data_IF_635851805828
#
_entry.id   IF_635851805828
#
_cell.length_a   1.000
_cell.length_b   1.000
_cell.length_c   1.000
_cell.angle_alpha   90.00
_cell.angle_beta   90.00
_cell.angle_gamma   90.00
#
_symmetry.space_group_name_H-M   'P 1'
#
loop_
_entity.id
_entity.type
_entity.pdbx_description
1 polymer ?
#
# COMPACT_ATOMS: atom_id res chain seq x y z
N UNK A 1 -30.25 -3.45 54.53
CA UNK A 1 -29.72 -4.09 53.30
C UNK A 1 -30.42 -3.58 51.81
N UNK A 2 -30.86 -2.54 51.94
CA UNK A 2 -31.58 -2.17 51.03
C UNK A 2 -30.73 -1.26 49.68
N UNK A 3 -29.76 -0.52 50.69
CA UNK A 3 -29.18 0.73 49.89
C UNK A 3 -28.15 -0.33 48.72
N UNK A 4 -27.35 -1.49 48.97
CA UNK A 4 -26.67 -2.00 48.13
C UNK A 4 -26.59 -2.50 46.68
N UNK A 5 -28.28 -2.91 46.75
CA UNK A 5 -29.17 -3.88 45.81
C UNK A 5 -29.35 -2.50 45.11
N UNK A 6 -29.62 -1.42 45.01
CA UNK A 6 -29.82 0.16 44.50
C UNK A 6 -28.81 0.23 43.11
N UNK A 7 -27.57 0.28 44.26
CA UNK A 7 -26.34 0.64 43.28
C UNK A 7 -25.99 -0.19 42.12
N UNK A 8 -25.86 -1.68 42.34
CA UNK A 8 -25.69 -2.57 41.19
C UNK A 8 -27.11 -2.20 40.17
N UNK A 9 -28.37 -1.60 40.28
CA UNK A 9 -28.92 -1.48 39.07
C UNK A 9 -28.26 -0.12 38.20
N UNK A 10 -27.98 0.68 39.51
CA UNK A 10 -27.34 1.73 38.32
C UNK A 10 -25.74 1.45 37.35
N UNK A 11 -25.40 0.90 37.19
CA UNK A 11 -24.30 0.21 36.43
C UNK A 11 -24.82 0.86 35.43
N UNK A 12 -23.37 1.72 34.90
CA UNK A 12 -23.58 2.45 33.50
C UNK A 12 -23.22 1.52 32.51
N UNK A 13 -24.12 1.41 31.22
CA UNK A 13 -24.50 0.33 30.51
C UNK A 13 -22.66 0.71 29.88
N UNK A 14 -21.82 -0.23 29.22
CA UNK A 14 -20.77 -0.24 28.47
C UNK A 14 -20.88 1.01 27.85
N UNK A 15 -20.44 2.49 27.28
CA UNK A 15 -19.86 2.38 26.78
C UNK A 15 -19.15 2.12 25.45
N UNK A 16 -20.07 1.62 24.37
CA UNK A 16 -19.62 1.35 23.20
C UNK A 16 -19.05 2.82 22.87
N UNK A 17 -17.54 2.80 22.52
CA UNK A 17 -16.93 3.95 22.07
C UNK A 17 -17.07 3.73 20.66
N UNK A 18 -17.69 5.13 19.83
CA UNK A 18 -17.49 4.65 17.92
C UNK A 18 -16.28 4.55 17.68
N UNK A 19 -15.53 3.36 17.32
CA UNK A 19 -14.26 3.67 16.71
C UNK A 19 -14.17 3.02 15.11
N UNK A 20 -13.86 4.66 14.81
CA UNK A 20 -13.56 4.61 13.35
C UNK A 20 -12.11 4.46 13.13
N UNK A 21 -12.40 2.92 11.95
CA UNK A 21 -11.02 2.84 10.99
C UNK A 21 -10.47 3.88 10.30
N UNK A 22 -9.14 4.18 10.11
CA UNK A 22 -8.95 5.33 9.10
C UNK A 22 -7.11 4.56 8.57
N UNK A 23 -7.38 4.37 7.78
CA UNK A 23 -6.03 4.59 6.54
C UNK A 23 -5.23 5.55 6.81
N UNK A 24 -4.01 4.99 7.18
CA UNK A 24 -2.68 5.66 7.77
C UNK A 24 -1.49 5.32 6.99
N UNK A 25 -1.81 4.63 5.71
CA UNK A 25 -0.87 3.89 4.59
C UNK A 25 -1.12 5.10 3.14
N UNK A 26 0.06 5.57 3.00
CA UNK A 26 -0.27 6.56 1.25
C UNK A 26 0.37 5.15 -0.10
N UNK A 27 -0.37 5.34 -0.31
CA UNK A 27 0.41 4.30 -1.80
C UNK A 27 0.03 4.88 -2.78
N UNK A 28 0.32 4.47 -4.08
CA UNK A 28 0.60 4.95 -5.11
C UNK A 28 0.10 3.21 -5.95
N UNK A 29 -0.03 3.71 -7.24
CA UNK A 29 -0.42 2.54 -8.28
C UNK A 29 0.25 2.82 -9.67
N UNK A 30 1.41 1.97 -10.16
CA UNK A 30 2.19 1.85 -10.66
C UNK A 30 1.83 1.08 -11.98
N UNK A 31 2.11 1.47 -13.24
CA UNK A 31 1.73 0.50 -14.46
C UNK A 31 2.30 0.67 -15.27
N UNK A 32 2.29 -0.81 -16.27
CA UNK A 32 3.02 -1.10 -17.44
C UNK A 32 1.57 -1.83 -18.13
N UNK A 33 1.44 -1.27 -19.28
CA UNK A 33 0.28 -2.00 -20.14
C UNK A 33 1.01 -1.93 -22.14
N UNK A 34 1.29 -3.10 -22.38
CA UNK A 34 1.40 -3.17 -23.90
C UNK A 34 0.25 -2.99 -24.34
N UNK A 35 0.05 -1.38 -24.86
CA UNK A 35 -1.25 -1.01 -25.43
C UNK A 35 -1.80 -1.79 -27.01
N UNK A 36 -0.63 -2.74 -27.55
CA UNK A 36 -1.18 -3.49 -28.86
C UNK A 36 -1.34 -4.74 -28.49
N UNK A 37 -1.04 -5.41 -27.39
CA UNK A 37 -0.89 -7.20 -27.49
C UNK A 37 -0.29 -7.46 -27.97
N UNK A 38 0.93 -6.86 -28.27
CA UNK A 38 2.54 -7.62 -29.61
C UNK A 38 2.91 -8.06 -28.69
N UNK A 39 3.01 -8.06 -27.33
CA UNK A 39 4.25 -8.56 -26.53
C UNK A 39 4.26 -10.21 -26.72
N UNK A 40 2.93 -10.72 -26.55
CA UNK A 40 2.44 -11.74 -25.67
C UNK A 40 2.67 -11.97 -23.93
N UNK A 41 3.03 -12.87 -24.00
CA UNK A 41 2.99 -12.99 -22.48
C UNK A 41 4.18 -12.80 -21.79
N UNK A 42 4.70 -11.92 -21.28
CA UNK A 42 5.72 -11.28 -20.76
C UNK A 42 6.07 -11.11 -18.82
N UNK A 43 7.32 -11.00 -18.54
CA UNK A 43 7.86 -10.24 -17.14
C UNK A 43 7.81 -9.20 -17.04
N UNK A 44 7.26 -8.84 -16.22
CA UNK A 44 7.43 -6.82 -15.90
C UNK A 44 8.62 -7.26 -14.37
N UNK A 45 9.45 -6.12 -14.26
CA UNK A 45 10.11 -5.71 -12.98
C UNK A 45 9.65 -4.63 -12.98
N UNK A 46 9.34 -4.44 -11.80
CA UNK A 46 9.18 -3.05 -11.29
C UNK A 46 10.46 -2.33 -10.24
N UNK A 47 11.42 -1.53 -10.31
CA UNK A 47 11.95 -0.99 -9.69
C UNK A 47 11.60 0.50 -9.22
N UNK A 48 11.51 0.49 -7.69
CA UNK A 48 11.37 1.94 -6.94
C UNK A 48 12.21 2.06 -6.40
N UNK A 49 12.53 3.34 -6.59
CA UNK A 49 13.87 3.87 -5.82
C UNK A 49 13.59 5.22 -5.01
N UNK A 50 13.86 5.29 -3.76
CA UNK A 50 13.92 5.98 -2.72
C UNK A 50 14.80 7.01 -2.94
N UNK A 51 14.46 8.50 -2.74
CA UNK A 51 15.82 9.25 -3.31
C UNK A 51 16.34 10.18 -1.89
N UNK A 52 15.07 9.43 -0.92
CA UNK A 52 16.01 10.05 0.54
C UNK A 52 16.58 8.92 1.24
N UNK A 53 16.47 7.62 1.12
CA UNK A 53 17.43 6.31 1.52
C UNK A 53 18.07 6.04 0.51
N UNK A 54 18.45 6.14 -0.39
CA UNK A 54 18.91 5.50 -1.67
C UNK A 54 18.79 4.10 -1.97
N UNK A 55 17.75 3.84 -1.44
CA UNK A 55 17.08 2.02 -1.70
C UNK A 55 16.66 1.66 -2.72
N UNK A 56 16.12 0.74 -2.82
CA UNK A 56 15.51 -0.05 -3.99
C UNK A 56 14.97 -0.90 -3.83
N UNK A 57 13.69 -0.89 -4.18
CA UNK A 57 12.28 -1.71 -4.03
C UNK A 57 11.96 -2.37 -5.57
N UNK A 58 11.91 -3.94 -5.21
CA UNK A 58 11.93 -4.25 -6.40
C UNK A 58 10.38 -5.30 -6.42
N UNK A 59 9.27 -5.32 -7.27
CA UNK A 59 8.15 -6.64 -7.56
C UNK A 59 8.72 -6.71 -8.86
N UNK A 60 8.47 -8.54 -9.19
CA UNK A 60 8.15 -9.10 -10.30
C UNK A 60 7.31 -8.94 -10.79
N UNK A 61 6.57 -9.02 -11.78
CA UNK A 61 5.23 -9.58 -12.60
C UNK A 61 5.06 -10.40 -13.77
N UNK A 62 4.41 -11.42 -13.83
CA UNK A 62 4.47 -12.21 -14.95
C UNK A 62 2.75 -12.04 -15.39
N UNK A 63 3.06 -11.21 -17.24
CA UNK A 63 2.12 -11.00 -17.54
C UNK A 63 1.84 -12.52 -18.65
N UNK A 64 0.45 -12.65 -18.22
CA UNK A 64 -0.08 -13.97 -18.60
C UNK A 64 -0.96 -13.81 -19.99
N UNK A 65 -1.20 -14.84 -20.90
CA UNK A 65 -1.27 -14.77 -22.29
C UNK A 65 -3.31 -14.20 -22.28
N UNK A 66 -2.98 -13.41 -23.23
CA UNK A 66 -4.67 -12.67 -22.86
C UNK A 66 -4.86 -11.43 -21.55
N UNK A 67 -3.57 -11.00 -20.79
CA UNK A 67 -3.35 -9.83 -20.22
C UNK A 67 -2.47 -8.70 -21.23
N UNK A 68 -3.25 -7.76 -21.38
CA UNK A 68 -2.23 -6.50 -21.89
C UNK A 68 -1.42 -5.81 -20.91
N UNK A 69 -1.59 -5.77 -19.60
CA UNK A 69 -1.03 -5.03 -18.73
C UNK A 69 -1.16 -5.64 -17.53
N UNK A 70 -0.31 -4.94 -16.09
CA UNK A 70 -0.59 -4.80 -14.69
C UNK A 70 -0.19 -3.58 -14.09
N UNK A 71 -1.27 -3.55 -13.37
CA UNK A 71 -0.84 -2.52 -11.69
C UNK A 71 -0.36 -2.91 -11.01
N UNK A 72 0.85 -2.25 -10.02
CA UNK A 72 0.57 -2.90 -9.13
C UNK A 72 0.69 -1.70 -7.99
N UNK A 73 0.97 -1.95 -6.34
CA UNK A 73 0.21 -1.08 -5.40
C UNK A 73 1.65 -0.69 -4.80
N UNK A 74 2.60 0.62 -5.15
CA UNK A 74 3.69 0.63 -3.68
C UNK A 74 3.20 1.63 -2.82
N UNK A 75 3.59 1.44 -1.42
CA UNK A 75 3.75 0.28 -1.41
C UNK A 75 2.73 -0.36 -1.36
N UNK A 76 3.30 -2.38 -0.98
CA UNK A 76 2.00 -2.92 -0.43
C UNK A 76 2.25 -3.75 0.84
N UNK A 77 1.39 -4.24 1.26
CA UNK A 77 1.62 -5.10 2.23
C UNK A 77 2.49 -6.09 2.09
N UNK A 78 3.45 -6.66 3.14
CA UNK A 78 4.66 -7.98 2.98
C UNK A 78 3.93 -8.89 3.36
N UNK A 79 2.43 -9.22 3.63
CA UNK A 79 1.66 -10.26 3.37
C UNK A 79 0.63 -10.29 1.90
N UNK A 80 0.69 -9.52 1.45
CA UNK A 80 0.37 -9.63 -0.08
C UNK A 80 1.36 -10.22 -0.64
N UNK A 81 1.03 -11.57 -1.93
CA UNK A 81 1.30 -11.73 -3.10
C UNK A 81 2.29 -10.98 -3.55
N UNK A 82 2.42 -9.45 -3.80
CA UNK A 82 2.52 -8.92 -4.97
C UNK A 82 3.10 -7.54 -4.12
N UNK A 83 4.46 -7.92 -3.49
CA UNK A 83 4.67 -6.96 -2.15
C UNK A 83 6.41 -6.44 -3.24
N UNK A 84 6.77 -5.34 -2.78
CA UNK A 84 8.13 -4.89 -3.13
C UNK A 84 9.29 -4.80 -2.19
N UNK A 85 10.23 -5.51 -2.96
CA UNK A 85 11.36 -6.18 -1.80
C UNK A 85 12.29 -5.69 -1.69
N UNK A 86 13.34 -5.35 -0.63
CA UNK A 86 14.51 -4.67 -0.95
C UNK A 86 15.44 -5.95 -1.35
N UNK A 87 16.80 -5.43 -1.29
CA UNK A 87 17.53 -6.73 -1.97
C UNK A 87 17.74 -7.45 -0.66
N UNK A 88 17.55 -7.19 0.45
CA UNK A 88 17.91 -7.50 1.87
C UNK A 88 16.51 -8.61 2.54
N UNK A 89 15.31 -8.19 1.52
CA UNK A 89 13.93 -9.05 1.91
C UNK A 89 13.45 -8.21 2.32
N UNK A 90 13.74 -7.37 3.10
CA UNK A 90 12.39 -5.94 3.41
C UNK A 90 11.57 -5.76 2.57
N UNK A 91 10.20 -5.65 2.99
CA UNK A 91 9.19 -4.88 2.46
C UNK A 91 9.34 -3.47 2.51
N UNK A 92 9.16 -2.83 1.06
CA UNK A 92 8.92 -1.68 1.03
C UNK A 92 8.24 -0.62 2.02
N UNK A 93 8.25 0.55 3.05
CA UNK A 93 7.97 1.06 3.97
C UNK A 93 7.03 2.17 2.47
N UNK A 94 5.73 2.59 2.98
CA UNK A 94 5.32 4.35 2.91
C UNK A 94 6.20 5.36 3.88
N UNK A 95 7.12 5.49 3.62
CA UNK A 95 8.08 6.85 3.82
C UNK A 95 7.81 7.63 2.80
N UNK A 96 7.29 8.90 4.08
CA UNK A 96 7.29 10.56 3.20
C UNK A 96 8.54 10.84 2.39
N UNK A 97 8.60 10.78 1.42
CA UNK A 97 9.62 11.48 0.61
C UNK A 97 9.64 11.37 -1.08
N UNK A 98 10.42 11.41 -2.10
CA UNK A 98 10.40 11.35 -3.41
C UNK A 98 10.64 10.41 -3.78
N UNK A 99 10.71 9.42 -4.41
CA UNK A 99 10.96 8.41 -5.66
C UNK A 99 10.77 8.88 -7.05
N UNK A 100 11.85 7.72 -7.44
CA UNK A 100 11.73 7.30 -8.57
C UNK A 100 11.15 5.77 -9.27
N UNK A 101 10.53 5.59 -10.46
CA UNK A 101 10.34 4.12 -10.73
C UNK A 101 10.82 3.74 -12.35
N UNK A 102 10.94 2.51 -12.47
CA UNK A 102 10.84 1.87 -13.87
C UNK A 102 10.26 0.44 -13.61
N UNK A 103 9.71 0.26 -15.11
CA UNK A 103 9.57 -1.17 -15.16
C UNK A 103 10.15 -1.49 -16.34
N UNK A 104 10.91 -2.67 -16.23
CA UNK A 104 11.69 -3.72 -17.01
C UNK A 104 10.70 -4.60 -17.99
N UNK A 105 10.66 -4.26 -18.87
CA UNK A 105 10.22 -5.10 -19.67
C UNK A 105 10.73 -6.48 -20.48
N UNK A 106 11.75 -7.96 -20.31
CA UNK A 106 12.63 -8.48 -20.69
C UNK A 106 13.65 -8.11 -20.76
N UNK A 107 13.88 -7.33 -19.10
CA UNK A 107 15.54 -6.48 -18.58
C UNK A 107 15.59 -5.32 -19.53
N UNK A 108 14.34 -4.22 -20.76
CA UNK A 108 14.63 -3.14 -21.05
C UNK A 108 13.75 -2.59 -20.49
N UNK A 109 14.12 -1.00 -20.26
CA UNK A 109 13.01 0.08 -19.30
C UNK A 109 11.89 -0.11 -20.50
N UNK A 110 11.32 0.01 -20.37
CA UNK A 110 9.62 0.22 -21.08
C UNK A 110 8.79 1.18 -20.52
N UNK A 111 8.71 1.38 -19.05
CA UNK A 111 7.89 3.02 -19.05
C UNK A 111 8.66 3.36 -17.42
N UNK A 112 9.02 4.20 -16.84
CA UNK A 112 9.03 4.60 -15.53
C UNK A 112 8.56 6.07 -15.34
N UNK A 113 8.77 7.04 -13.84
CA UNK A 113 8.13 8.03 -13.55
C UNK A 113 8.88 8.83 -11.88
N UNK A 114 8.07 9.40 -11.47
CA UNK A 114 8.38 10.08 -10.26
C UNK A 114 7.52 10.40 -9.56
N UNK A 115 6.92 10.00 -7.71
CA UNK A 115 6.12 10.60 -7.80
C UNK A 115 6.58 10.93 -5.68
N UNK A 116 5.84 10.96 -4.89
CA UNK A 116 5.99 11.55 -3.64
C UNK A 116 5.07 11.07 -2.77
N UNK A 117 5.06 10.34 -1.41
CA UNK A 117 4.56 9.85 -1.21
C UNK A 117 4.73 11.30 0.21
N UNK A 118 3.43 11.82 0.42
CA UNK A 118 3.00 12.75 1.45
C UNK A 118 3.22 11.86 2.95
N UNK A 119 3.42 13.54 3.91
CA UNK A 119 3.08 13.22 4.98
C UNK A 119 1.29 12.39 5.38
N UNK A 120 1.08 11.62 6.13
CA UNK A 120 0.11 11.50 6.69
C UNK A 120 -0.50 11.67 7.79
N UNK A 121 -1.75 12.19 8.57
CA UNK A 121 -2.06 12.36 9.64
C UNK A 121 -3.37 12.33 9.22
N UNK A 122 -4.14 11.84 10.53
CA UNK A 122 -5.58 11.51 10.90
C UNK A 122 -6.18 12.31 11.87
N UNK A 123 -7.96 12.70 11.20
CA UNK A 123 -8.78 13.25 12.28
C UNK A 123 -9.55 12.40 12.29
N UNK A 124 -10.15 12.56 13.70
CA UNK A 124 -11.49 11.55 13.74
C UNK A 124 -12.13 11.94 14.84
N UNK A 125 -13.48 12.17 14.54
CA UNK A 125 -14.16 12.85 14.98
C UNK A 125 -15.83 11.44 15.91
N UNK A 126 -15.57 11.65 17.03
CA UNK A 126 -16.41 11.47 17.76
C UNK A 126 -17.86 11.61 17.37
N UNK A 127 -18.77 10.72 17.01
CA UNK A 127 -20.29 11.42 17.27
C UNK A 127 -21.52 10.65 18.34
N UNK A 128 -21.56 12.00 18.80
CA UNK A 128 -22.55 11.25 20.09
C UNK A 128 -24.07 10.89 19.27
N UNK A 129 -24.44 10.71 20.39
CA UNK A 129 -25.91 10.62 19.81
C UNK A 129 -26.92 11.63 20.58
#
# INVERSE_FOLDING_TARGET
>A
MGALALLWLMAPAPARAQTWMVSTTAHVTLGVLDKYGQLGPYTATFVVHSERTGKDYQLVRTIEKGQNGVDVLFPSDASSSDYFKASTGEAAPATPGRYTWECLVNGKKAVGGRFALPEVGNDVTVVQK
#
